data_IF_635912230486
#
_entry.id   IF_635912230486
#
_cell.length_a   1.000
_cell.length_b   1.000
_cell.length_c   1.000
_cell.angle_alpha   90.00
_cell.angle_beta   90.00
_cell.angle_gamma   90.00
#
_symmetry.space_group_name_H-M   'P 1'
#
loop_
_entity.id
_entity.type
_entity.pdbx_description
1 polymer ?
#
# COMPACT_ATOMS: atom_id res chain seq x y z
N UNK A 1 78.80 -15.27 -10.74
CA UNK A 1 78.94 -14.17 -10.72
C UNK A 1 78.16 -13.44 -10.79
N UNK A 2 76.69 -13.15 -9.89
CA UNK A 2 75.47 -11.89 -10.41
C UNK A 2 74.58 -12.20 -11.41
N UNK A 3 73.32 -12.14 -11.27
CA UNK A 3 72.43 -11.23 -10.04
C UNK A 3 71.19 -11.79 -9.54
N UNK A 4 70.92 -11.70 -8.45
CA UNK A 4 69.66 -12.36 -7.74
C UNK A 4 68.77 -11.11 -8.12
N UNK A 5 67.60 -11.22 -8.58
CA UNK A 5 66.56 -10.66 -8.68
C UNK A 5 65.89 -10.06 -7.58
N UNK A 6 65.82 -9.01 -6.95
CA UNK A 6 65.59 -8.12 -5.45
C UNK A 6 63.97 -8.33 -5.83
N UNK A 7 63.13 -8.68 -4.84
CA UNK A 7 61.46 -9.04 -4.26
C UNK A 7 61.75 -7.65 -3.69
N UNK A 8 61.75 -6.16 -4.39
CA UNK A 8 61.86 -4.97 -3.42
C UNK A 8 60.45 -5.00 -3.05
N UNK A 9 59.97 -4.97 -1.50
CA UNK A 9 58.94 -5.41 -1.02
C UNK A 9 57.85 -3.71 -1.43
N UNK A 10 56.75 -4.45 -1.73
CA UNK A 10 55.86 -2.91 -2.08
C UNK A 10 55.87 -2.09 -0.78
N UNK A 11 55.60 -0.91 -0.53
CA UNK A 11 55.36 0.06 0.21
C UNK A 11 54.18 -0.49 0.40
N UNK A 12 53.83 0.01 1.78
CA UNK A 12 52.33 -0.09 2.32
C UNK A 12 51.59 0.84 2.00
N UNK A 13 51.74 2.10 1.31
CA UNK A 13 51.02 3.34 0.51
C UNK A 13 51.24 3.31 -0.96
N UNK A 14 51.71 1.88 -1.22
CA UNK A 14 51.30 1.66 -2.80
C UNK A 14 50.92 0.29 -2.94
N UNK A 15 50.29 -0.32 -2.16
CA UNK A 15 49.47 -1.34 -1.84
C UNK A 15 47.91 -0.90 -1.86
N UNK A 16 47.78 0.58 -0.88
CA UNK A 16 46.50 1.07 -0.62
C UNK A 16 46.18 1.76 -1.93
N UNK A 17 47.35 2.59 -2.21
CA UNK A 17 46.65 2.97 -3.72
C UNK A 17 46.47 1.94 -5.35
N UNK A 18 47.02 1.28 -5.03
CA UNK A 18 46.62 0.05 -5.96
C UNK A 18 45.43 -0.59 -5.71
N UNK A 19 45.05 -0.58 -3.91
CA UNK A 19 43.64 -1.29 -4.07
C UNK A 19 42.54 -0.23 -3.72
N UNK A 20 42.88 0.94 -4.07
CA UNK A 20 41.68 2.28 -3.98
C UNK A 20 41.58 2.23 -5.75
N UNK A 21 42.49 1.87 -6.51
CA UNK A 21 42.41 1.70 -7.84
C UNK A 21 41.41 0.58 -8.22
N UNK A 22 41.59 -0.34 -7.68
CA UNK A 22 41.03 -1.85 -7.88
C UNK A 22 39.71 -1.54 -7.70
N UNK A 23 39.59 -0.90 -6.66
CA UNK A 23 38.07 -0.73 -6.00
C UNK A 23 37.19 0.23 -6.97
N UNK A 24 37.59 1.05 -7.04
CA UNK A 24 37.32 2.17 -8.18
C UNK A 24 36.84 1.57 -9.89
N UNK A 25 37.64 1.00 -9.99
CA UNK A 25 37.69 0.31 -11.41
C UNK A 25 36.29 -1.40 -11.31
N UNK A 26 36.07 -1.71 -10.26
CA UNK A 26 35.17 -2.76 -10.37
C UNK A 26 34.11 -2.00 -9.93
N UNK A 27 33.82 -0.76 -9.15
CA UNK A 27 32.45 0.21 -9.45
C UNK A 27 32.11 0.45 -10.40
N UNK A 28 32.87 0.93 -10.82
CA UNK A 28 32.96 1.45 -12.75
C UNK A 28 32.52 0.03 -13.40
N UNK A 29 32.54 -0.42 -12.96
CA UNK A 29 32.14 -2.09 -13.66
C UNK A 29 30.88 -2.71 -13.82
N UNK A 30 30.42 -2.48 -12.30
CA UNK A 30 29.11 -2.34 -12.08
C UNK A 30 28.63 -1.37 -11.93
N UNK A 31 28.59 -0.47 -11.99
CA UNK A 31 27.71 0.73 -12.50
C UNK A 31 27.58 0.46 -13.99
N UNK A 32 28.33 0.38 -14.99
CA UNK A 32 28.13 0.07 -16.18
C UNK A 32 27.12 -0.90 -16.94
N UNK A 33 26.67 -1.69 -15.61
CA UNK A 33 26.03 -3.23 -16.17
C UNK A 33 24.46 -2.93 -15.89
N UNK A 34 24.56 -1.84 -15.06
CA UNK A 34 23.47 -1.80 -14.14
C UNK A 34 22.47 -0.65 -14.82
N UNK A 35 21.34 -0.84 -15.13
CA UNK A 35 20.16 0.59 -15.73
C UNK A 35 20.01 1.49 -14.65
N UNK A 36 20.22 2.72 -15.59
CA UNK A 36 20.42 4.05 -14.55
C UNK A 36 19.34 4.27 -13.61
N UNK A 37 17.96 3.22 -14.04
CA UNK A 37 16.62 3.65 -13.56
C UNK A 37 16.86 2.28 -11.55
N UNK A 38 17.78 1.83 -12.00
CA UNK A 38 17.85 1.12 -10.91
C UNK A 38 18.95 1.44 -10.01
N UNK A 39 20.19 1.75 -10.58
CA UNK A 39 21.04 2.86 -9.44
C UNK A 39 20.29 4.13 -8.80
N UNK A 40 19.24 4.41 -9.39
CA UNK A 40 18.61 5.36 -8.69
C UNK A 40 17.54 4.93 -7.64
N UNK A 41 16.94 3.39 -7.74
CA UNK A 41 15.74 3.02 -6.58
C UNK A 41 16.58 2.78 -6.10
N UNK A 42 17.80 1.54 -5.84
CA UNK A 42 18.38 1.56 -4.91
C UNK A 42 18.74 2.15 -3.90
N UNK A 43 19.46 3.39 -3.80
CA UNK A 43 19.46 4.08 -2.67
C UNK A 43 18.20 5.06 -2.20
N UNK A 44 17.35 5.38 -3.08
CA UNK A 44 15.95 5.94 -2.39
C UNK A 44 14.82 4.49 -1.69
N UNK A 45 15.27 3.61 -1.86
CA UNK A 45 14.54 2.60 -1.46
C UNK A 45 14.91 2.34 0.08
N UNK A 46 16.78 1.82 -0.07
CA UNK A 46 17.50 2.05 0.94
C UNK A 46 17.30 3.66 2.20
N UNK A 47 16.80 4.21 1.50
CA UNK A 47 16.92 5.55 2.61
C UNK A 47 15.59 5.72 2.97
N UNK A 48 14.41 5.27 2.21
CA UNK A 48 12.58 5.48 2.91
C UNK A 48 13.07 3.92 3.91
N UNK A 49 13.36 3.07 3.71
CA UNK A 49 13.93 1.72 4.80
C UNK A 49 14.55 2.19 5.87
N UNK A 50 15.54 3.21 6.04
CA UNK A 50 16.09 3.46 7.06
C UNK A 50 15.64 4.71 7.96
N UNK A 51 14.98 5.77 7.10
CA UNK A 51 14.12 6.86 7.56
C UNK A 51 13.11 6.19 8.43
N UNK A 52 12.59 5.06 8.15
CA UNK A 52 11.31 4.16 8.74
C UNK A 52 11.45 3.30 9.91
N UNK A 53 13.10 2.16 9.37
CA UNK A 53 13.32 1.97 10.94
C UNK A 53 13.64 3.10 11.96
N UNK A 54 14.07 4.61 11.77
CA UNK A 54 14.90 5.36 12.37
C UNK A 54 13.22 5.38 13.53
N UNK A 55 12.63 5.85 12.28
CA UNK A 55 11.11 5.93 13.16
C UNK A 55 10.48 5.09 14.58
N UNK A 56 10.59 3.80 14.09
CA UNK A 56 10.44 2.59 14.89
C UNK A 56 11.32 2.34 15.80
N UNK A 57 12.39 2.74 16.04
CA UNK A 57 13.10 2.83 17.16
C UNK A 57 13.17 3.90 18.40
N UNK A 58 12.73 4.97 17.93
CA UNK A 58 12.40 6.22 18.58
C UNK A 58 10.87 5.62 19.48
N UNK A 59 10.07 4.85 18.59
CA UNK A 59 8.96 4.48 20.25
C UNK A 59 9.48 3.43 21.04
N UNK A 60 9.44 4.21 22.27
CA UNK A 60 9.36 3.33 23.58
C UNK A 60 8.40 2.06 23.10
N UNK A 61 9.05 0.93 22.92
CA UNK A 61 7.76 -0.50 23.30
C UNK A 61 7.99 -0.76 24.73
N UNK A 62 6.86 0.17 25.55
CA UNK A 62 6.38 -0.47 26.76
C UNK A 62 5.38 -1.71 26.32
N UNK A 63 5.95 -2.83 26.83
CA UNK A 63 5.44 -4.02 26.59
C UNK A 63 3.69 -4.20 27.43
N UNK A 64 2.81 -4.78 26.50
CA UNK A 64 1.30 -4.61 27.27
C UNK A 64 1.15 -5.33 28.58
N UNK A 65 0.33 -4.51 29.16
CA UNK A 65 0.32 -4.13 30.80
C UNK A 65 -1.10 -4.96 31.29
N UNK A 66 -1.85 -5.32 30.25
CA UNK A 66 -2.95 -5.24 30.46
C UNK A 66 -3.38 -6.64 29.75
N UNK A 67 -4.74 -7.14 30.01
CA UNK A 67 -4.98 -8.56 28.95
C UNK A 67 -6.04 -7.68 27.71
N UNK A 68 -6.65 -6.64 27.80
CA UNK A 68 -6.89 -5.68 27.19
C UNK A 68 -6.28 -5.57 25.61
N UNK A 69 -4.90 -4.75 26.05
CA UNK A 69 -4.20 -4.82 25.19
C UNK A 69 -3.23 -5.86 24.76
N UNK A 70 -3.49 -6.69 25.03
CA UNK A 70 -2.81 -8.36 24.24
C UNK A 70 -3.99 -8.50 23.16
N UNK A 71 -5.49 -8.22 23.80
CA UNK A 71 -6.42 -8.59 22.92
C UNK A 71 -6.36 -8.02 21.35
N UNK A 72 -6.45 -6.58 21.57
CA UNK A 72 -6.13 -5.92 20.71
C UNK A 72 -5.14 -6.45 20.07
N UNK A 73 -4.17 -6.00 20.30
CA UNK A 73 -2.34 -6.62 19.03
C UNK A 73 -2.79 -7.94 18.27
N UNK A 74 -3.74 -8.63 19.23
CA UNK A 74 -3.86 -9.60 18.38
C UNK A 74 -4.78 -9.36 17.51
N UNK A 75 -6.02 -8.97 17.66
CA UNK A 75 -6.65 -8.16 16.23
C UNK A 75 -6.28 -7.70 15.54
N UNK A 76 -5.30 -6.88 15.60
CA UNK A 76 -4.47 -5.69 14.98
C UNK A 76 -3.68 -6.47 13.68
N UNK A 77 -3.34 -7.76 14.64
CA UNK A 77 -2.38 -8.81 13.56
C UNK A 77 -3.10 -9.57 12.58
N UNK A 78 -4.55 -9.52 13.38
CA UNK A 78 -4.82 -10.81 12.42
C UNK A 78 -5.92 -9.65 11.25
N UNK A 79 -6.20 -8.37 11.61
CA UNK A 79 -6.48 -7.47 11.01
C UNK A 79 -5.47 -7.58 9.81
N UNK A 80 -4.47 -7.03 9.92
CA UNK A 80 -3.65 -6.64 8.70
C UNK A 80 -2.51 -7.72 8.24
N UNK A 81 -2.99 -9.09 8.58
CA UNK A 81 -3.29 -10.20 7.70
C UNK A 81 -4.09 -10.27 6.92
N UNK A 82 -5.64 -10.46 7.30
CA UNK A 82 -6.72 -10.09 6.32
C UNK A 82 -6.19 -9.15 5.15
N UNK A 83 -5.58 -7.61 5.75
CA UNK A 83 -5.65 -6.71 4.70
C UNK A 83 -4.94 -6.86 3.59
N UNK A 84 -3.64 -8.04 4.21
CA UNK A 84 -2.74 -8.34 2.89
C UNK A 84 -3.50 -9.74 2.09
N UNK A 85 -4.53 -10.57 2.62
CA UNK A 85 -5.65 -11.04 1.73
C UNK A 85 -5.66 -10.20 0.52
N UNK A 86 -6.65 -9.58 1.25
CA UNK A 86 -7.84 -8.76 0.36
C UNK A 86 -7.19 -8.28 -0.51
N UNK A 87 -5.57 -7.21 -0.53
CA UNK A 87 -4.70 -6.73 -1.30
C UNK A 87 -4.54 -7.89 -2.48
N UNK A 88 -3.84 -9.31 -2.09
CA UNK A 88 -3.84 -10.11 -2.95
C UNK A 88 -5.40 -10.67 -3.91
N UNK A 89 -6.43 -10.40 -3.36
CA UNK A 89 -7.33 -9.91 -4.05
C UNK A 89 -7.31 -9.63 -5.17
N UNK A 90 -6.38 -8.37 -5.80
CA UNK A 90 -6.82 -7.71 -6.99
C UNK A 90 -5.30 -8.22 -7.78
N UNK A 91 -4.67 -8.97 -7.24
CA UNK A 91 -3.39 -10.19 -8.00
C UNK A 91 -4.73 -11.06 -8.68
N UNK A 92 -5.29 -11.47 -8.23
CA UNK A 92 -6.31 -12.26 -8.28
C UNK A 92 -7.19 -12.12 -9.62
N UNK A 93 -7.94 -10.86 -9.57
CA UNK A 93 -8.87 -10.23 -10.29
C UNK A 93 -7.64 -9.99 -11.64
N UNK A 94 -6.43 -9.63 -11.60
CA UNK A 94 -5.66 -9.55 -12.68
C UNK A 94 -5.40 -10.58 -13.23
N UNK A 95 -5.33 -11.74 -12.80
CA UNK A 95 -4.89 -13.00 -13.35
C UNK A 95 -6.25 -13.35 -13.76
N UNK A 96 -7.16 -13.31 -13.68
CA UNK A 96 -9.09 -13.70 -13.64
C UNK A 96 -9.61 -12.91 -15.37
N UNK A 97 -9.02 -11.62 -15.12
CA UNK A 97 -9.57 -10.58 -16.52
C UNK A 97 -8.31 -10.63 -17.48
N UNK A 98 -6.96 -11.02 -17.08
CA UNK A 98 -6.17 -11.25 -18.16
C UNK A 98 -6.76 -13.00 -18.81
N UNK A 99 -6.69 -14.08 -18.25
CA UNK A 99 -7.77 -14.99 -18.54
C UNK A 99 -8.33 -15.28 -19.55
N UNK A 100 -9.64 -14.24 -19.43
CA UNK A 100 -10.70 -13.96 -19.97
C UNK A 100 -10.43 -13.19 -21.07
N UNK A 101 -9.32 -12.39 -21.42
CA UNK A 101 -9.19 -11.25 -22.56
C UNK A 101 -8.34 -12.23 -23.34
N UNK A 102 -8.26 -11.58 -24.58
CA UNK A 102 -7.57 -11.66 -26.02
C UNK A 102 -5.97 -11.36 -25.65
N UNK A 103 -4.86 -12.07 -25.90
CA UNK A 103 -3.48 -12.25 -25.42
C UNK A 103 -3.02 -10.90 -26.05
N UNK A 104 -3.50 -9.83 -26.95
CA UNK A 104 -3.72 -8.41 -27.24
C UNK A 104 -3.78 -7.37 -26.27
N UNK A 105 -4.32 -7.57 -25.52
CA UNK A 105 -4.99 -7.05 -24.27
C UNK A 105 -4.51 -7.26 -23.33
N UNK A 106 -3.66 -8.24 -22.87
CA UNK A 106 -3.38 -8.79 -21.42
C UNK A 106 -2.25 -7.50 -20.62
N UNK A 107 -1.85 -6.69 -21.42
CA UNK A 107 -0.76 -6.30 -20.67
C UNK A 107 -1.69 -4.47 -20.67
N UNK A 108 -2.54 -4.59 -21.27
CA UNK A 108 -3.33 -2.90 -20.65
C UNK A 108 -4.31 -3.17 -19.66
N UNK A 109 -4.77 -4.42 -19.55
CA UNK A 109 -5.58 -5.24 -18.54
C UNK A 109 -4.68 -5.24 -17.63
N UNK A 110 -3.24 -6.18 -17.16
CA UNK A 110 -2.25 -5.74 -16.11
C UNK A 110 -2.18 -4.18 -15.35
N UNK A 111 -2.05 -3.72 -16.12
CA UNK A 111 -1.77 -2.35 -16.18
C UNK A 111 -2.86 -1.77 -15.07
N UNK A 112 -4.19 -1.40 -15.59
CA UNK A 112 -5.11 -1.26 -15.23
C UNK A 112 -5.39 -1.94 -13.92
N UNK A 113 -5.33 -3.15 -13.49
CA UNK A 113 -5.49 -4.13 -12.09
C UNK A 113 -4.23 -3.22 -11.16
N UNK A 114 -2.72 -3.08 -11.81
CA UNK A 114 -1.92 -2.48 -10.95
C UNK A 114 -1.95 -1.44 -10.92
N UNK A 115 -2.29 -0.18 -11.72
CA UNK A 115 -2.48 1.48 -11.24
C UNK A 115 -4.06 1.37 -10.44
N UNK A 116 -4.81 0.84 -9.96
CA UNK A 116 -6.30 1.34 -9.78
C UNK A 116 -5.91 1.14 -8.25
N UNK A 117 -5.03 0.57 -8.06
CA UNK A 117 -4.58 -0.38 -6.08
C UNK A 117 -4.17 1.03 -5.98
N UNK A 118 -2.82 1.35 -6.71
CA UNK A 118 -2.33 3.17 -6.18
C UNK A 118 -3.15 4.27 -6.57
N UNK A 119 -4.16 4.22 -7.22
CA UNK A 119 -4.74 5.45 -7.41
C UNK A 119 -5.97 5.80 -6.29
N UNK A 120 -6.77 4.03 -5.81
CA UNK A 120 -7.41 4.10 -4.87
C UNK A 120 -6.57 4.03 -3.76
N UNK A 121 -5.53 3.82 -3.47
CA UNK A 121 -4.78 4.13 -1.95
C UNK A 121 -4.69 6.16 -2.01
N UNK A 122 -4.40 6.67 -3.36
CA UNK A 122 -4.39 7.98 -2.67
C UNK A 122 -5.66 8.64 -2.56
N UNK A 123 -6.71 8.31 -3.51
CA UNK A 123 -7.98 8.75 -3.55
C UNK A 123 -8.77 8.77 -2.20
N UNK A 124 -8.30 7.37 -1.60
CA UNK A 124 -9.47 7.32 -0.33
C UNK A 124 -8.47 7.42 0.96
N UNK A 125 -7.22 7.93 0.95
CA UNK A 125 -6.14 8.56 1.84
C UNK A 125 -6.43 9.71 1.69
N UNK A 126 -6.70 10.44 0.65
CA UNK A 126 -7.14 12.02 0.78
C UNK A 126 -8.44 12.34 1.02
N UNK A 127 -9.60 11.49 0.42
CA UNK A 127 -10.79 12.12 0.67
C UNK A 127 -11.56 11.20 1.24
N UNK A 128 -11.39 9.72 0.54
CA UNK A 128 -12.40 8.32 0.95
C UNK A 128 -12.48 7.97 2.38
N UNK A 129 -11.49 7.95 3.04
CA UNK A 129 -11.32 7.68 4.41
C UNK A 129 -12.45 8.64 5.52
N UNK A 130 -12.23 9.88 5.31
CA UNK A 130 -12.89 11.00 5.67
C UNK A 130 -14.49 10.92 5.33
N UNK A 131 -14.37 10.54 4.29
CA UNK A 131 -16.48 10.37 3.86
C UNK A 131 -17.05 9.39 4.70
N UNK A 132 -16.38 8.31 4.85
CA UNK A 132 -16.65 7.09 5.06
C UNK A 132 -16.53 6.95 6.92
N UNK A 133 -15.26 7.16 7.55
CA UNK A 133 -15.33 7.42 8.83
C UNK A 133 -15.25 8.63 9.60
N UNK A 134 -15.39 9.95 8.74
CA UNK A 134 -15.40 11.20 9.61
C UNK A 134 -16.29 11.37 10.06
N UNK A 135 -16.08 12.26 11.08
CA UNK A 135 -17.45 12.86 11.75
C UNK A 135 -18.25 13.70 10.71
N UNK A 136 -19.74 13.18 10.64
CA UNK A 136 -20.18 14.18 9.98
C UNK A 136 -21.83 14.02 10.37
N UNK A 137 -22.32 13.82 8.81
CA UNK A 137 -24.56 13.73 9.25
C UNK A 137 -24.72 12.03 8.94
N UNK A 138 -25.57 11.64 8.82
CA UNK A 138 -25.71 9.86 8.16
C UNK A 138 -25.64 10.00 6.65
N UNK A 139 -25.51 10.36 6.18
CA UNK A 139 -25.33 10.01 4.51
C UNK A 139 -23.52 10.56 4.59
N UNK A 140 -23.07 11.51 4.99
CA UNK A 140 -21.62 11.45 4.72
C UNK A 140 -20.38 12.14 5.89
N UNK A 141 -19.36 11.82 5.66
CA UNK A 141 -18.28 12.37 6.71
C UNK A 141 -18.18 13.56 5.68
N UNK A 142 -17.12 14.92 6.78
CA UNK A 142 -17.20 15.94 6.50
C UNK A 142 -15.78 16.31 7.30
N UNK A 143 -14.76 15.62 7.88
CA UNK A 143 -14.05 15.57 8.52
C UNK A 143 -12.96 14.43 8.25
N UNK A 144 -11.81 14.20 8.64
CA UNK A 144 -10.70 13.53 8.25
C UNK A 144 -10.22 13.55 7.22
N UNK A 145 -10.15 14.70 5.93
CA UNK A 145 -9.62 14.66 4.99
C UNK A 145 -8.08 14.45 4.98
N UNK A 146 -7.12 13.89 4.15
CA UNK A 146 -5.82 13.70 4.29
C UNK A 146 -5.24 13.04 5.22
N UNK A 147 -6.27 12.16 5.96
CA UNK A 147 -6.06 11.56 7.22
C UNK A 147 -5.48 11.98 8.36
N UNK A 148 -6.52 13.73 8.27
CA UNK A 148 -5.92 13.98 9.21
C UNK A 148 -6.91 14.34 10.22
N UNK A 149 -7.34 14.40 11.36
CA UNK A 149 -7.66 14.55 12.73
C UNK A 149 -8.51 13.21 13.03
N UNK A 150 -9.37 13.46 14.08
CA UNK A 150 -10.16 12.28 14.52
C UNK A 150 -10.99 11.31 13.83
N UNK A 151 -10.30 10.63 12.36
CA UNK A 151 -10.90 9.79 11.82
C UNK A 151 -11.01 8.86 12.29
N UNK A 152 -12.05 8.07 12.83
CA UNK A 152 -12.24 7.01 14.18
C UNK A 152 -11.66 5.43 13.08
N UNK A 153 -10.97 5.09 13.80
CA UNK A 153 -10.63 3.72 13.08
C UNK A 153 -12.25 3.07 13.20
N UNK A 154 -12.05 1.60 12.26
CA UNK A 154 -13.18 0.71 11.92
C UNK A 154 -13.82 -0.02 13.41
N UNK A 155 -14.64 0.12 14.11
CA UNK A 155 -15.00 -0.19 15.28
C UNK A 155 -15.45 1.13 16.42
N UNK A 156 -15.49 2.31 15.60
CA UNK A 156 -16.05 3.57 16.41
C UNK A 156 -14.94 3.65 17.72
N UNK A 157 -13.96 3.07 17.93
CA UNK A 157 -13.07 3.71 19.13
C UNK A 157 -11.39 4.27 18.52
N UNK A 158 -10.78 4.73 19.44
CA UNK A 158 -9.88 5.38 18.85
C UNK A 158 -8.89 4.35 19.95
N UNK A 159 -7.77 3.83 18.99
CA UNK A 159 -6.46 2.96 20.05
C UNK A 159 -6.22 3.81 21.30
N UNK A 160 -5.77 3.01 22.08
CA UNK A 160 -5.49 1.40 22.44
C UNK A 160 -6.81 1.10 22.24
N UNK A 161 -8.11 1.19 22.38
CA UNK A 161 -8.99 0.30 22.84
C UNK A 161 -9.84 -0.48 21.37
N UNK A 162 -9.21 0.31 20.30
CA UNK A 162 -9.26 -0.26 19.13
C UNK A 162 -8.25 -0.53 18.31
N UNK A 163 -8.42 -1.39 16.90
CA UNK A 163 -6.92 -1.47 16.50
C UNK A 163 -6.59 -0.58 15.79
N UNK A 164 -5.35 0.07 15.54
CA UNK A 164 -4.75 1.13 14.87
C UNK A 164 -5.32 1.62 13.64
N UNK A 165 -5.96 3.25 13.59
CA UNK A 165 -6.28 4.12 12.55
C UNK A 165 -5.37 3.25 11.38
N UNK A 166 -3.79 3.22 11.37
CA UNK A 166 -3.24 3.08 10.28
C UNK A 166 -3.79 1.07 9.57
N UNK A 167 -4.09 0.44 10.39
CA UNK A 167 -4.10 -1.13 10.41
C UNK A 167 -5.92 -1.15 9.93
N UNK A 168 -6.90 -0.66 10.35
CA UNK A 168 -7.93 -0.05 9.88
C UNK A 168 -8.35 0.66 8.30
N UNK A 169 -7.69 1.59 8.37
CA UNK A 169 -7.25 2.13 6.80
C UNK A 169 -6.82 1.58 5.71
N UNK A 170 -5.52 0.80 5.62
CA UNK A 170 -5.06 -0.82 4.84
C UNK A 170 -5.68 -1.72 4.81
N UNK A 171 -6.60 -2.07 6.16
CA UNK A 171 -8.00 -3.10 5.40
C UNK A 171 -9.04 -2.42 4.96
N UNK A 172 -9.78 -1.37 4.91
CA UNK A 172 -11.06 -0.92 4.23
C UNK A 172 -10.01 0.03 2.86
N UNK A 173 -9.19 0.36 3.10
CA UNK A 173 -8.36 0.50 1.20
C UNK A 173 -8.15 -0.07 0.22
N UNK A 174 -8.22 -1.85 0.52
CA UNK A 174 -8.08 -3.35 0.03
C UNK A 174 -9.33 -3.50 -0.17
N UNK A 175 -10.53 -2.98 0.24
CA UNK A 175 -11.94 -3.10 -0.23
C UNK A 175 -12.39 -2.00 -0.94
N UNK A 176 -11.98 -0.49 -0.89
CA UNK A 176 -12.27 0.10 -1.93
C UNK A 176 -11.90 0.16 -3.53
N UNK A 177 -10.00 -0.89 -3.01
CA UNK A 177 -9.32 -0.80 -4.43
C UNK A 177 -10.30 -2.05 -5.05
N UNK A 178 -10.60 -2.76 -4.47
CA UNK A 178 -11.28 -4.46 -4.79
C UNK A 178 -12.73 -4.03 -5.30
N UNK A 179 -13.22 -2.95 -4.94
CA UNK A 179 -14.59 -2.47 -5.67
C UNK A 179 -14.25 -1.96 -7.62
N UNK A 180 -13.42 -1.25 -7.43
CA UNK A 180 -12.91 -0.34 -8.66
C UNK A 180 -12.21 -1.36 -9.53
N UNK A 181 -12.06 -2.55 -9.12
CA UNK A 181 -10.99 -4.09 -9.67
C UNK A 181 -12.00 -4.50 -10.31
N UNK A 182 -13.07 -4.38 -9.72
CA UNK A 182 -14.62 -5.71 -10.39
C UNK A 182 -15.52 -4.81 -11.44
N UNK A 183 -15.16 -3.67 -11.49
CA UNK A 183 -15.37 -2.50 -12.60
C UNK A 183 -14.70 -3.31 -13.62
N UNK A 184 -13.29 -2.91 -13.40
CA UNK A 184 -12.57 -3.42 -14.92
C UNK A 184 -12.44 -4.65 -15.16
N UNK A 185 -13.31 -5.76 -14.83
CA UNK A 185 -13.44 -6.46 -15.16
C UNK A 185 -14.72 -6.61 -15.92
N UNK A 186 -15.33 -6.18 -15.81
CA UNK A 186 -16.84 -5.66 -16.46
C UNK A 186 -16.45 -4.96 -17.59
N UNK A 187 -15.61 -4.03 -17.63
CA UNK A 187 -15.63 -3.40 -19.11
C UNK A 187 -14.49 -3.74 -19.81
N UNK A 188 -14.16 -4.98 -19.25
CA UNK A 188 -12.88 -5.57 -19.95
C UNK A 188 -12.43 -5.43 -21.60
N UNK A 189 -11.52 -4.93 -22.03
CA UNK A 189 -11.64 -4.41 -23.50
C UNK A 189 -12.55 -3.71 -24.25
N UNK A 190 -13.44 -2.71 -23.35
CA UNK A 190 -13.70 -1.95 -24.08
C UNK A 190 -14.17 -0.78 -23.67
N UNK A 191 -13.00 -0.41 -22.63
CA UNK A 191 -12.83 1.00 -21.92
C UNK A 191 -11.67 1.33 -22.26
N UNK A 192 -11.34 2.77 -22.52
CA UNK A 192 -10.06 3.58 -22.70
C UNK A 192 -9.73 3.73 -21.44
N UNK A 193 -8.34 3.80 -21.44
CA UNK A 193 -7.07 3.52 -19.73
C UNK A 193 -7.82 4.32 -19.29
N UNK A 194 -7.31 5.83 -19.91
CA UNK A 194 -7.74 7.33 -18.88
C UNK A 194 -9.68 7.25 -18.49
N UNK A 195 -10.37 6.89 -18.99
CA UNK A 195 -11.41 7.00 -18.74
C UNK A 195 -12.08 6.05 -17.53
N UNK A 196 -11.18 4.43 -17.21
CA UNK A 196 -11.36 3.98 -16.23
C UNK A 196 -10.08 4.85 -15.02
N UNK A 197 -9.39 5.16 -15.09
CA UNK A 197 -8.38 6.05 -13.87
C UNK A 197 -9.48 7.49 -13.45
N UNK A 198 -9.78 8.12 -14.05
CA UNK A 198 -11.17 8.72 -13.55
C UNK A 198 -12.28 7.95 -13.28
N UNK A 199 -12.83 7.27 -13.55
CA UNK A 199 -14.16 6.42 -12.68
C UNK A 199 -13.39 5.92 -11.66
N UNK A 200 -12.41 5.24 -11.46
CA UNK A 200 -12.36 4.41 -10.62
C UNK A 200 -11.46 5.19 -9.34
N UNK A 201 -11.14 6.62 -9.93
CA UNK A 201 -10.92 7.86 -8.80
C UNK A 201 -12.20 8.27 -8.27
N UNK A 202 -13.15 8.38 -8.74
CA UNK A 202 -14.43 8.82 -8.24
C UNK A 202 -15.40 8.04 -7.56
N UNK A 203 -15.18 6.56 -8.00
CA UNK A 203 -15.72 5.53 -7.52
C UNK A 203 -15.31 5.73 -5.70
N UNK A 204 -13.71 5.37 -6.13
CA UNK A 204 -12.99 5.22 -4.50
C UNK A 204 -13.20 6.50 -3.42
N UNK A 205 -12.63 7.60 -4.26
CA UNK A 205 -13.05 9.00 -3.87
C UNK A 205 -14.76 9.38 -3.08
N UNK A 206 -15.39 8.53 -3.58
CA UNK A 206 -16.88 8.82 -3.44
C UNK A 206 -18.10 8.35 -3.39
N UNK A 207 -18.44 7.78 -4.73
CA UNK A 207 -19.47 6.36 -4.64
C UNK A 207 -19.04 5.46 -3.64
N UNK A 208 -18.18 4.67 -3.09
CA UNK A 208 -18.17 3.51 -2.21
C UNK A 208 -17.77 4.26 -0.80
N UNK A 209 -17.10 5.31 -0.34
CA UNK A 209 -17.15 5.59 1.30
C UNK A 209 -18.05 6.36 1.47
N UNK A 210 -18.85 6.82 0.84
CA UNK A 210 -20.94 7.60 1.32
C UNK A 210 -21.36 6.22 1.06
N UNK A 211 -21.56 5.54 0.52
CA UNK A 211 -22.42 3.99 1.08
C UNK A 211 -21.94 2.89 1.44
N UNK A 212 -20.21 3.46 2.23
CA UNK A 212 -19.78 2.49 2.98
C UNK A 212 -20.23 3.09 4.23
N UNK A 213 -20.47 4.28 4.49
CA UNK A 213 -21.18 5.16 5.68
C UNK A 213 -22.52 4.15 5.85
N UNK A 214 -23.06 4.27 5.33
CA UNK A 214 -24.28 4.17 5.36
C UNK A 214 -24.72 2.79 5.77
N UNK A 215 -23.75 1.90 5.98
CA UNK A 215 -23.67 0.22 6.14
C UNK A 215 -22.79 -0.41 6.97
N UNK A 216 -21.54 0.49 7.23
CA UNK A 216 -20.31 -0.10 8.16
C UNK A 216 -19.91 1.07 8.99
N UNK A 217 -20.44 2.46 9.45
CA UNK A 217 -20.08 3.32 9.97
C UNK A 217 -20.89 3.25 11.16
N UNK A 218 -22.00 2.43 11.02
CA UNK A 218 -23.44 2.41 11.91
C UNK A 218 -24.45 3.79 11.50
N UNK A 219 -24.63 3.95 10.49
CA UNK A 219 -25.20 5.17 9.94
C UNK A 219 -26.92 4.73 9.68
N UNK A 220 -27.48 5.92 9.39
CA UNK A 220 -28.83 5.35 8.98
C UNK A 220 -29.19 3.92 8.62
N UNK A 221 -29.18 3.47 7.17
CA UNK A 221 -28.91 2.17 6.97
C UNK A 221 -28.76 1.26 7.75
N UNK A 222 -27.73 0.80 8.36
CA UNK A 222 -27.48 0.11 9.43
C UNK A 222 -28.59 0.34 10.90
N UNK A 223 -28.94 1.63 10.84
CA UNK A 223 -29.91 1.70 12.01
C UNK A 223 -31.47 1.14 11.75
N UNK A 224 -31.79 1.13 10.24
CA UNK A 224 -32.83 0.84 9.71
C UNK A 224 -32.68 -1.15 9.94
N UNK A 225 -31.75 -1.93 10.60
CA UNK A 225 -30.74 -3.23 10.87
C UNK A 225 -30.85 -3.68 9.53
N UNK A 226 -30.06 -3.02 8.30
CA UNK A 226 -29.58 -3.81 7.17
C UNK A 226 -28.35 -3.92 7.95
N UNK A 227 -27.83 -4.97 7.36
CA UNK A 227 -26.96 -5.55 7.09
C UNK A 227 -26.07 -6.53 6.43
N UNK A 228 -24.48 -5.88 5.95
CA UNK A 228 -23.94 -6.56 5.25
C UNK A 228 -21.86 -6.60 5.82
N UNK A 229 -21.69 -7.66 6.09
CA UNK A 229 -20.51 -8.28 7.12
C UNK A 229 -19.68 -8.26 6.42
N UNK A 230 -19.56 -8.38 4.95
CA UNK A 230 -18.31 -8.33 4.20
C UNK A 230 -18.07 -7.65 2.82
N UNK A 231 -19.89 -7.17 2.45
CA UNK A 231 -19.23 -6.17 1.04
C UNK A 231 -20.70 -6.60 0.33
N UNK A 232 -21.28 -7.62 0.59
CA UNK A 232 -21.90 -7.87 -0.56
C UNK A 232 -22.96 -6.35 -1.38
N UNK A 233 -23.05 -6.00 -0.86
CA UNK A 233 -24.01 -4.15 -0.76
C UNK A 233 -22.49 -3.54 -1.51
N UNK A 234 -21.94 -3.49 -0.29
CA UNK A 234 -20.67 -1.92 -0.20
C UNK A 234 -19.48 -1.96 -1.56
N UNK A 235 -19.36 -3.73 -1.56
CA UNK A 235 -18.23 -3.96 -2.86
C UNK A 235 -18.69 -4.00 -3.83
N UNK A 236 -19.34 -4.86 -4.05
CA UNK A 236 -20.60 -5.94 -5.43
C UNK A 236 -21.13 -5.28 -6.06
N UNK A 237 -21.86 -4.23 -5.23
CA UNK A 237 -23.10 -3.67 -5.95
C UNK A 237 -22.93 -2.38 -5.95
N UNK A 238 -21.71 -1.32 -5.58
CA UNK A 238 -21.53 0.13 -5.80
C UNK A 238 -21.01 0.43 -7.07
#
# INVERSE_FOLDING_TARGET
MRLKKNKKGISKGQQSVIQQGATLSLIDKITRKISPYWLACIPLSALIVVLWDAAVMAQGLEGPKTLEEIKIILDSVFLLFCAVLVIFMNAGFAMVETGFCRHKNAVNILAKNLIVFAIATIAYWAVGYGFMYGEGNPIIGTQGFFFHGDATPYGNENYPKAVPAAVSFLFQVAFAGTAATIVSGAVAERIRFNAFLIFSFLLVAISYPITGRWVWDGSWLANLGFKDFAGSTVVHSV
#
